data_IF_088920476315
#
_entry.id   IF_088920476315
#
_cell.length_a   1.000
_cell.length_b   1.000
_cell.length_c   1.000
_cell.angle_alpha   90.00
_cell.angle_beta   90.00
_cell.angle_gamma   90.00
#
_symmetry.space_group_name_H-M   'P 1'
#
loop_
_entity.id
_entity.type
_entity.pdbx_description
1 polymer ?
#
# COMPACT_ATOMS: atom_id res chain seq x y z
N UNK A 1 -12.90 -12.27 5.70
CA UNK A 1 -13.14 -12.74 4.30
C UNK A 1 -12.57 -10.79 3.97
N UNK A 2 -12.88 -10.51 2.80
CA UNK A 2 -12.40 -8.60 2.45
C UNK A 2 -14.07 -8.29 2.80
N UNK A 3 -13.63 -7.10 3.17
CA UNK A 3 -15.28 -6.16 3.71
C UNK A 3 -15.00 -6.36 5.18
N UNK A 4 -14.74 -7.36 5.82
CA UNK A 4 -14.93 -7.38 6.99
C UNK A 4 -14.40 -6.98 8.05
N UNK A 5 -14.61 -6.29 8.96
CA UNK A 5 -14.18 -6.00 10.14
C UNK A 5 -14.31 -6.51 11.07
N UNK A 6 -12.41 -6.63 11.57
CA UNK A 6 -11.95 -7.51 12.84
C UNK A 6 -11.98 -6.60 14.11
N UNK A 7 -11.97 -5.71 13.80
CA UNK A 7 -12.10 -4.62 15.17
C UNK A 7 -13.08 -3.37 14.98
N UNK A 8 -13.36 -3.53 15.53
CA UNK A 8 -14.87 -2.16 15.77
C UNK A 8 -14.51 -1.17 16.71
N UNK A 9 -14.45 0.30 15.82
CA UNK A 9 -14.30 0.83 16.69
C UNK A 9 -14.94 1.35 18.07
N UNK A 10 -14.56 1.67 19.14
CA UNK A 10 -15.45 2.37 20.27
C UNK A 10 -15.72 0.99 21.08
N UNK A 11 -14.62 -0.53 20.68
CA UNK A 11 -15.07 -1.73 21.28
C UNK A 11 -13.65 -1.99 21.94
N UNK A 12 -14.01 -2.76 23.18
CA UNK A 12 -12.75 -3.19 24.07
C UNK A 12 -12.02 -4.81 23.63
N UNK A 13 -10.85 -4.38 22.60
CA UNK A 13 -10.03 -5.04 21.93
C UNK A 13 -9.48 -6.66 23.21
N UNK A 14 -10.17 -7.75 22.47
CA UNK A 14 -9.51 -8.96 23.51
C UNK A 14 -8.27 -9.44 22.85
N UNK A 15 -8.12 -9.24 21.41
CA UNK A 15 -6.53 -9.62 20.81
C UNK A 15 -5.76 -8.90 20.45
N UNK A 16 -4.72 -9.02 20.06
CA UNK A 16 -3.82 -8.49 19.31
C UNK A 16 -3.61 -9.53 18.27
N UNK A 17 -3.48 -8.89 16.89
CA UNK A 17 -3.67 -9.44 15.69
C UNK A 17 -2.10 -9.41 14.86
N UNK A 18 -1.62 -10.32 14.50
CA UNK A 18 -0.25 -10.83 13.23
C UNK A 18 -0.98 -10.69 12.00
N UNK A 19 -1.13 -9.86 11.26
CA UNK A 19 -1.22 -10.65 9.71
C UNK A 19 -0.62 -11.45 9.33
N UNK A 20 -0.78 -12.54 8.69
CA UNK A 20 0.23 -13.67 8.07
C UNK A 20 0.03 -13.63 6.86
N UNK A 21 -1.55 -12.81 6.33
CA UNK A 21 -1.55 -12.88 4.33
C UNK A 21 -2.70 -11.80 4.63
N UNK A 22 -2.62 -11.18 2.95
CA UNK A 22 -3.57 -9.89 2.97
C UNK A 22 -3.47 -8.36 3.67
N UNK A 23 -4.49 -7.50 3.75
CA UNK A 23 -4.42 -6.27 4.14
C UNK A 23 -5.59 -5.94 4.93
N UNK A 24 -4.81 -5.39 6.18
CA UNK A 24 -5.93 -4.62 7.28
C UNK A 24 -5.65 -3.26 6.91
N UNK A 25 -6.91 -2.41 6.89
CA UNK A 25 -6.87 -0.95 6.84
C UNK A 25 -7.72 -0.95 8.42
N UNK A 26 -7.15 0.98 8.49
CA UNK A 26 -7.34 1.10 10.08
C UNK A 26 -7.92 2.45 9.36
N UNK A 27 -9.72 2.25 10.19
CA UNK A 27 -10.58 3.81 9.65
C UNK A 27 -10.16 4.15 11.06
N UNK A 28 -10.56 5.50 10.79
CA UNK A 28 -11.56 6.78 11.60
C UNK A 28 -12.76 7.66 10.60
N UNK A 29 -13.78 7.42 10.94
CA UNK A 29 -14.78 8.46 10.68
C UNK A 29 -14.66 8.49 8.90
N UNK A 30 -14.85 7.00 8.21
CA UNK A 30 -14.70 6.97 7.04
C UNK A 30 -12.87 7.42 5.87
N UNK A 31 -12.23 7.35 7.35
CA UNK A 31 -10.69 8.12 6.96
C UNK A 31 -9.66 7.26 6.71
N UNK A 32 -8.81 6.33 5.99
CA UNK A 32 -8.01 5.77 5.74
C UNK A 32 -6.87 6.24 6.52
N UNK A 33 -6.47 5.73 8.11
CA UNK A 33 -5.37 5.89 8.35
C UNK A 33 -3.83 5.32 8.21
N UNK A 34 -3.96 4.06 8.29
CA UNK A 34 -3.21 2.95 7.84
C UNK A 34 -3.35 2.17 7.18
N UNK A 35 -2.34 1.08 6.40
CA UNK A 35 -2.78 -0.44 6.24
C UNK A 35 -1.28 -0.80 6.68
N UNK A 36 -1.76 -2.49 6.86
CA UNK A 36 -1.04 -3.48 7.27
C UNK A 36 -1.48 -4.68 6.47
N UNK A 37 0.20 -5.34 6.52
CA UNK A 37 0.67 -6.23 5.63
C UNK A 37 1.08 -7.31 6.28
N UNK A 38 1.60 -8.36 5.32
CA UNK A 38 2.07 -9.77 5.86
C UNK A 38 3.32 -9.28 6.79
N UNK A 39 3.50 -9.75 8.08
CA UNK A 39 4.78 -9.79 9.28
C UNK A 39 3.99 -8.35 10.78
N UNK A 40 3.33 -7.40 9.58
CA UNK A 40 2.91 -6.54 10.92
C UNK A 40 1.78 -6.63 11.97
N UNK A 41 1.83 -6.21 13.11
CA UNK A 41 0.60 -6.18 14.14
C UNK A 41 0.46 -4.84 14.20
N UNK A 42 -1.30 -4.73 14.34
CA UNK A 42 -1.99 -3.88 14.42
C UNK A 42 -2.64 -3.88 16.08
N UNK A 43 -3.34 -2.73 16.28
CA UNK A 43 -4.54 -2.73 17.62
C UNK A 43 -3.56 -3.01 18.73
N UNK A 44 -2.26 -2.79 18.91
CA UNK A 44 -1.69 -2.82 20.09
C UNK A 44 -1.64 -2.24 21.22
N UNK A 45 -1.92 -0.48 20.83
CA UNK A 45 -2.10 0.59 21.64
C UNK A 45 -3.60 0.66 21.95
N UNK A 46 -4.70 -0.06 21.40
CA UNK A 46 -5.76 -0.15 21.52
C UNK A 46 -6.44 -1.38 22.85
N UNK A 47 -5.55 -2.42 22.34
CA UNK A 47 -5.55 -3.33 23.00
C UNK A 47 -4.45 -2.85 24.65
N UNK A 48 -3.91 -2.14 24.57
CA UNK A 48 -3.18 -1.50 26.16
C UNK A 48 -4.40 -0.74 26.77
N UNK A 49 -4.82 0.22 25.91
CA UNK A 49 -5.63 0.95 26.40
C UNK A 49 -7.04 0.65 26.86
N UNK A 50 -7.74 -1.11 26.17
CA UNK A 50 -8.34 -1.62 26.65
C UNK A 50 -9.74 -0.64 25.40
N UNK A 51 -9.31 0.25 24.90
CA UNK A 51 -10.17 1.20 24.26
C UNK A 51 -10.12 0.95 22.36
N UNK A 52 -10.55 0.93 21.35
CA UNK A 52 -10.09 0.78 20.08
C UNK A 52 -10.83 2.32 19.71
N UNK A 53 -10.32 3.16 19.53
CA UNK A 53 -10.56 4.29 18.49
C UNK A 53 -11.39 4.18 16.87
N UNK A 54 -10.25 3.21 16.23
CA UNK A 54 -10.27 3.25 15.02
C UNK A 54 -11.21 1.77 14.87
N UNK A 55 -11.61 1.60 13.62
CA UNK A 55 -12.44 0.39 13.01
C UNK A 55 -10.79 -0.43 12.12
N UNK A 56 -10.94 -1.36 12.15
CA UNK A 56 -10.25 -2.61 11.52
C UNK A 56 -10.65 -3.18 10.27
N UNK A 57 -10.68 -3.22 9.47
CA UNK A 57 -11.49 -3.62 8.17
C UNK A 57 -10.65 -4.48 7.39
N UNK A 58 -10.97 -5.86 6.93
CA UNK A 58 -9.89 -6.25 5.41
C UNK A 58 -9.96 -5.78 4.35
N UNK A 59 -9.25 -5.47 3.50
CA UNK A 59 -9.30 -5.15 2.46
C UNK A 59 -9.61 -5.71 1.73
N UNK A 60 -9.01 -7.22 1.98
CA UNK A 60 -8.97 -8.60 1.18
C UNK A 60 -9.34 -9.57 1.99
N UNK A 61 -8.75 -10.81 0.92
CA UNK A 61 -8.93 -12.32 1.85
C UNK A 61 -7.76 -12.25 2.73
N UNK A 62 -7.71 -11.93 4.33
CA UNK A 62 -7.17 -11.70 4.68
C UNK A 62 -6.53 -12.84 6.18
N UNK A 63 -5.53 -13.00 6.48
CA UNK A 63 -5.60 -14.60 7.35
C UNK A 63 -4.36 -13.70 8.36
N UNK A 64 -4.78 -13.74 9.97
CA UNK A 64 -4.64 -13.30 11.17
C UNK A 64 -4.60 -13.65 11.86
N UNK A 65 -3.37 -14.28 12.94
CA UNK A 65 -2.95 -14.75 13.93
C UNK A 65 -3.83 -13.72 15.19
N UNK A 66 -4.26 -14.47 15.97
CA UNK A 66 -5.02 -13.87 17.34
C UNK A 66 -4.70 -14.05 17.94
N UNK A 67 -3.57 -13.46 19.20
CA UNK A 67 -3.14 -13.75 20.43
C UNK A 67 -4.08 -12.90 21.38
N UNK A 68 -4.69 -13.80 22.46
CA UNK A 68 -5.36 -13.35 23.81
C UNK A 68 -4.20 -11.74 24.86
N UNK A 69 -5.35 -11.16 25.24
CA UNK A 69 -4.69 -10.08 25.64
C UNK A 69 -4.05 -10.14 26.96
N UNK A 70 -4.63 -11.55 27.33
CA UNK A 70 -3.76 -11.92 28.70
C UNK A 70 -2.50 -12.37 28.73
N UNK A 71 -2.58 -13.19 27.73
CA UNK A 71 -1.33 -14.03 27.37
C UNK A 71 0.09 -13.10 26.97
N UNK A 72 -0.56 -11.86 25.75
CA UNK A 72 0.10 -10.98 25.43
C UNK A 72 0.70 -10.18 26.37
N UNK A 73 -0.55 -10.00 27.84
CA UNK A 73 0.53 -9.39 28.73
C UNK A 73 1.39 -9.94 29.60
N UNK A 74 1.17 -11.22 30.19
CA UNK A 74 1.84 -11.93 30.53
C UNK A 74 3.26 -12.20 29.42
N UNK A 75 3.48 -12.52 28.35
CA UNK A 75 4.98 -12.04 27.77
C UNK A 75 5.36 -10.68 27.70
N UNK A 76 4.64 -9.61 27.99
CA UNK A 76 5.06 -8.12 28.05
C UNK A 76 6.17 -8.28 29.47
N UNK A 77 5.29 -8.92 30.62
CA UNK A 77 5.60 -8.85 31.48
C UNK A 77 7.11 -10.18 32.58
N UNK A 78 6.91 -10.58 31.54
CA UNK A 78 8.03 -11.85 31.62
C UNK A 78 9.58 -11.20 30.58
N UNK A 79 9.28 -10.37 30.12
CA UNK A 79 10.20 -9.94 29.04
C UNK A 79 10.60 -8.23 28.35
N UNK A 80 11.51 -7.46 29.67
CA UNK A 80 12.10 -6.28 29.62
C UNK A 80 12.21 -5.82 28.28
N UNK A 81 12.59 -6.57 27.11
CA UNK A 81 13.12 -6.09 26.01
C UNK A 81 11.81 -5.73 25.43
N UNK A 82 11.22 -6.51 25.05
CA UNK A 82 9.53 -6.32 24.37
C UNK A 82 8.49 -5.66 25.10
N UNK A 83 8.67 -5.64 26.41
CA UNK A 83 7.68 -4.36 27.49
C UNK A 83 8.15 -3.10 26.77
N UNK A 84 9.52 -2.36 26.78
CA UNK A 84 10.41 -1.49 26.10
C UNK A 84 9.97 -1.19 24.46
N UNK A 85 10.09 -2.23 24.37
CA UNK A 85 9.77 -2.41 22.50
C UNK A 85 8.38 -1.74 22.49
N UNK A 86 7.27 -2.53 22.85
CA UNK A 86 5.75 -1.78 22.90
C UNK A 86 5.67 -0.83 23.31
N UNK A 87 5.90 -0.07 24.79
CA UNK A 87 5.99 0.91 25.32
C UNK A 87 6.53 2.37 24.56
N UNK A 88 7.03 1.91 24.12
CA UNK A 88 8.29 2.83 22.89
C UNK A 88 7.83 3.60 21.57
N UNK A 89 7.39 2.32 21.52
CA UNK A 89 6.33 2.43 19.91
C UNK A 89 5.39 3.01 20.15
N UNK A 90 4.26 2.54 21.79
CA UNK A 90 3.29 3.32 21.97
C UNK A 90 3.44 5.04 22.11
N UNK A 91 4.30 5.44 23.00
CA UNK A 91 4.97 7.00 23.13
C UNK A 91 5.62 7.31 21.81
N UNK A 92 5.98 7.00 20.80
CA UNK A 92 6.34 7.35 19.61
C UNK A 92 5.11 7.57 18.72
N UNK A 93 4.04 6.94 18.46
CA UNK A 93 3.14 7.09 18.00
C UNK A 93 1.83 7.67 18.43
N UNK A 94 2.30 8.19 19.48
CA UNK A 94 1.31 9.24 20.70
C UNK A 94 2.64 10.59 20.38
N UNK A 95 3.29 10.68 20.21
CA UNK A 95 4.29 11.80 20.10
C UNK A 95 4.34 12.34 18.46
N UNK A 96 3.53 11.75 17.27
CA UNK A 96 3.83 11.55 16.32
C UNK A 96 2.59 11.91 15.27
N UNK A 97 1.47 13.21 15.47
CA UNK A 97 1.14 13.81 14.67
C UNK A 97 1.25 14.11 13.40
N UNK A 98 3.06 14.41 13.17
CA UNK A 98 3.58 14.50 11.51
C UNK A 98 4.00 13.43 10.96
N UNK A 99 4.17 11.99 11.72
CA UNK A 99 4.06 11.11 10.57
C UNK A 99 2.41 10.11 10.14
N UNK A 100 1.31 11.03 11.31
CA UNK A 100 0.24 10.11 10.68
C UNK A 100 -0.20 11.19 8.94
N UNK A 101 0.45 11.89 8.57
CA UNK A 101 0.85 12.75 6.99
C UNK A 101 0.98 11.74 5.97
N UNK A 102 2.73 11.29 6.53
CA UNK A 102 3.38 10.62 5.71
C UNK A 102 2.49 8.85 5.20
N UNK A 103 1.79 8.47 6.93
CA UNK A 103 1.04 7.10 6.69
C UNK A 103 -0.04 7.21 5.83
N UNK A 104 -0.74 8.46 6.15
CA UNK A 104 -2.19 8.10 5.19
C UNK A 104 -1.58 8.31 3.46
N UNK A 105 -0.36 9.11 3.26
CA UNK A 105 -0.61 8.87 1.87
C UNK A 105 -0.19 7.76 1.26
N UNK A 106 0.67 6.73 2.14
CA UNK A 106 1.03 5.47 1.99
C UNK A 106 0.03 4.67 1.81
N UNK A 107 -1.02 4.63 3.22
CA UNK A 107 -1.95 3.84 2.99
C UNK A 107 -3.06 3.77 1.88
N UNK A 108 -3.32 5.24 1.48
CA UNK A 108 -3.73 5.57 -0.14
C UNK A 108 -2.92 5.06 -1.10
N UNK A 109 -1.93 4.92 -1.02
CA UNK A 109 -1.08 4.45 -2.10
C UNK A 109 -1.66 2.93 -2.11
N UNK A 110 -1.12 2.37 -1.33
CA UNK A 110 -1.81 0.96 -0.87
C UNK A 110 -2.65 0.00 -1.18
N UNK A 111 -3.97 0.69 -1.44
CA UNK A 111 -5.01 0.41 -1.78
C UNK A 111 -5.45 1.12 -2.93
N UNK A 112 -5.10 1.74 -3.36
CA UNK A 112 -4.99 2.49 -5.00
C UNK A 112 -5.22 1.27 -5.73
N UNK A 113 -6.08 1.66 -6.83
CA UNK A 113 -5.65 0.73 -7.69
C UNK A 113 -5.05 0.86 -9.23
N UNK A 114 -4.88 0.56 -10.41
CA UNK A 114 -4.43 0.78 -11.46
C UNK A 114 -5.91 1.86 -12.11
N UNK A 115 -6.73 1.79 -11.62
CA UNK A 115 -8.18 2.37 -12.46
C UNK A 115 -7.94 3.64 -11.84
N UNK A 116 -7.59 3.88 -10.48
CA UNK A 116 -7.90 5.08 -9.92
C UNK A 116 -6.75 6.13 -10.11
N UNK A 117 -5.52 5.75 -11.00
CA UNK A 117 -4.50 7.02 -11.39
C UNK A 117 -4.64 7.33 -12.30
N UNK A 118 -4.95 8.57 -12.75
CA UNK A 118 -4.90 8.83 -14.09
C UNK A 118 -4.35 8.25 -15.47
N UNK A 119 -5.13 7.57 -15.72
CA UNK A 119 -4.73 6.84 -17.02
C UNK A 119 -4.93 7.56 -18.18
N UNK A 120 -4.25 7.47 -19.50
CA UNK A 120 -4.23 8.08 -20.60
C UNK A 120 -4.46 6.97 -21.37
N UNK A 121 -5.35 7.14 -22.76
CA UNK A 121 -5.31 6.41 -23.58
C UNK A 121 -4.41 6.00 -24.09
N UNK A 122 -4.23 4.66 -24.51
CA UNK A 122 -3.16 3.96 -24.69
C UNK A 122 -3.02 4.57 -26.58
N UNK A 123 -1.88 5.23 -27.26
CA UNK A 123 -1.34 5.88 -28.67
C UNK A 123 -1.00 4.42 -29.29
N UNK A 124 -1.12 3.65 -30.16
CA UNK A 124 -0.67 2.45 -30.69
C UNK A 124 -0.26 2.34 -31.84
N UNK A 125 0.82 2.97 -32.47
CA UNK A 125 1.71 2.68 -33.71
C UNK A 125 2.08 1.39 -34.42
N UNK A 126 2.03 1.20 -35.75
CA UNK A 126 2.84 0.20 -36.48
C UNK A 126 4.38 0.28 -36.28
N UNK A 127 4.96 -0.97 -35.85
CA UNK A 127 6.44 -0.94 -35.86
C UNK A 127 7.24 -0.46 -37.07
N UNK A 128 6.43 -0.35 -38.43
CA UNK A 128 7.35 0.27 -39.77
C UNK A 128 7.74 1.53 -39.58
N UNK A 129 6.62 2.15 -38.49
CA UNK A 129 7.37 3.62 -38.27
C UNK A 129 8.46 4.09 -38.32
N UNK A 130 8.68 5.27 -38.85
CA UNK A 130 10.53 5.46 -38.27
C UNK A 130 10.66 5.95 -36.69
N UNK A 131 11.59 6.22 -36.38
CA UNK A 131 12.32 6.55 -35.14
C UNK A 131 11.65 8.19 -34.97
N UNK A 132 12.01 8.97 -35.97
CA UNK A 132 11.43 9.78 -35.98
C UNK A 132 9.69 10.33 -36.43
N UNK A 133 8.97 9.70 -36.57
CA UNK A 133 7.60 9.61 -36.97
C UNK A 133 7.01 9.39 -35.53
N UNK A 134 7.70 8.38 -34.31
CA UNK A 134 7.91 7.29 -33.06
C UNK A 134 7.92 9.16 -32.01
N UNK A 135 8.53 9.64 -31.99
CA UNK A 135 9.70 10.32 -31.30
C UNK A 135 8.75 12.07 -31.41
N UNK A 136 8.16 12.02 -32.94
CA UNK A 136 7.12 13.55 -33.32
C UNK A 136 5.87 12.89 -32.65
N UNK A 137 5.39 11.81 -32.10
CA UNK A 137 4.07 11.44 -31.66
C UNK A 137 4.16 11.51 -30.51
N UNK A 138 5.03 11.39 -29.77
CA UNK A 138 5.29 11.26 -28.07
C UNK A 138 5.38 12.89 -27.88
N UNK A 139 6.05 13.76 -28.88
CA UNK A 139 5.76 15.01 -28.65
C UNK A 139 4.96 15.57 -28.57
N UNK A 140 3.96 15.27 -29.80
CA UNK A 140 2.66 15.78 -29.63
C UNK A 140 1.67 15.73 -29.39
N UNK A 141 1.47 14.32 -28.63
CA UNK A 141 0.09 13.82 -27.76
C UNK A 141 0.55 14.31 -26.32
N UNK A 142 2.04 14.71 -25.71
CA UNK A 142 2.74 14.70 -24.89
C UNK A 142 2.76 13.46 -23.68
N UNK A 143 2.90 12.40 -24.03
CA UNK A 143 2.80 11.35 -23.62
C UNK A 143 4.30 10.46 -23.74
N UNK A 144 4.63 9.45 -22.62
CA UNK A 144 6.21 9.29 -22.71
C UNK A 144 6.30 7.68 -22.98
N UNK A 145 5.69 7.47 -23.98
CA UNK A 145 5.26 5.57 -24.16
C UNK A 145 4.49 5.45 -24.91
N UNK A 146 4.70 4.89 -26.18
CA UNK A 146 4.14 4.27 -27.64
C UNK A 146 3.38 2.85 -27.37
N UNK A 147 2.66 2.48 -27.56
CA UNK A 147 2.58 0.92 -27.98
C UNK A 147 2.97 0.70 -29.44
N UNK A 148 3.18 -0.47 -29.72
CA UNK A 148 3.83 -1.12 -31.26
C UNK A 148 3.27 -2.06 -31.58
N UNK A 149 2.39 -1.86 -33.06
CA UNK A 149 1.93 -3.46 -33.11
C UNK A 149 2.54 -3.67 -34.32
N UNK A 150 2.95 -5.09 -34.54
CA UNK A 150 3.73 -5.41 -35.70
C UNK A 150 2.18 -6.23 -36.53
N UNK A 151 2.90 -6.79 -37.54
CA UNK A 151 1.97 -7.73 -38.58
C UNK A 151 1.27 -8.85 -38.00
N UNK A 152 1.69 -9.59 -37.02
CA UNK A 152 1.28 -10.73 -36.33
C UNK A 152 0.59 -10.61 -35.38
N UNK A 153 0.00 -8.74 -35.02
CA UNK A 153 -0.77 -8.61 -34.58
C UNK A 153 0.24 -8.46 -32.55
N UNK A 154 1.19 -8.40 -32.41
CA UNK A 154 1.75 -8.83 -31.21
C UNK A 154 2.42 -7.27 -31.03
N UNK A 155 2.61 -6.58 -29.55
CA UNK A 155 2.32 -5.89 -29.27
C UNK A 155 3.53 -5.52 -28.24
N UNK A 156 4.53 -3.89 -28.51
CA UNK A 156 5.30 -3.90 -27.98
C UNK A 156 5.31 -2.61 -27.20
N UNK A 157 6.24 -2.34 -26.47
CA UNK A 157 6.23 -0.86 -25.83
C UNK A 157 7.65 -0.47 -26.28
N UNK A 158 7.68 1.23 -26.36
CA UNK A 158 8.92 1.90 -26.41
C UNK A 158 8.42 2.90 -25.66
N UNK A 159 9.71 3.71 -24.77
CA UNK A 159 9.40 4.41 -23.90
C UNK A 159 10.48 5.63 -24.65
N UNK A 160 10.48 7.01 -24.37
CA UNK A 160 11.43 8.22 -24.36
C UNK A 160 13.04 7.75 -23.46
N UNK A 161 12.84 6.85 -22.57
CA UNK A 161 14.03 6.81 -22.00
C UNK A 161 14.89 5.40 -23.26
N UNK A 162 14.32 4.84 -23.64
CA UNK A 162 14.30 3.48 -24.95
C UNK A 162 15.01 4.36 -26.24
N UNK A 163 14.26 5.48 -26.97
CA UNK A 163 15.18 6.51 -27.84
C UNK A 163 16.54 7.09 -27.32
N UNK A 164 16.13 7.77 -26.13
CA UNK A 164 17.81 8.49 -25.35
C UNK A 164 18.89 7.13 -25.31
N UNK A 165 18.52 6.03 -24.63
CA UNK A 165 19.50 5.03 -24.18
C UNK A 165 19.63 4.37 -26.02
N UNK A 166 19.27 3.91 -27.03
CA UNK A 166 19.20 3.28 -27.65
C UNK A 166 19.36 3.54 -28.77
N UNK A 167 18.91 4.85 -29.67
CA UNK A 167 19.61 5.87 -30.33
C UNK A 167 20.47 7.15 -30.24
N UNK A 168 20.61 7.46 -29.28
CA UNK A 168 21.03 8.79 -28.89
C UNK A 168 22.72 8.48 -28.57
N UNK A 169 22.56 6.95 -27.61
CA UNK A 169 24.32 7.28 -27.18
C UNK A 169 24.99 5.83 -27.73
N UNK A 170 24.17 5.04 -28.49
CA UNK A 170 24.72 4.23 -29.23
C UNK A 170 25.40 4.80 -30.57
N UNK A 171 25.73 6.01 -30.92
CA UNK A 171 26.64 6.54 -32.27
C UNK A 171 28.08 6.55 -31.76
#
# INVERSE_FOLDING_TARGET
KANSIVQAQDSNPEFLYFVLKGLIQEINDDEVLSVYSKGEIFDSVSLIKNHSKNSFVAIEESICYALKKERFMQILSSNQQLENYFFQSISDKLNNNILNEKNKDMANIMIAKVKDAKVHKAVVVDTNKTIYEAATIIKQEKIPTLLLKDEDGEMYIVTDSDFRQKVILNR
#
